data_IF_333153554648
#
_entry.id   IF_333153554648
#
_cell.length_a   1.000
_cell.length_b   1.000
_cell.length_c   1.000
_cell.angle_alpha   90.00
_cell.angle_beta   90.00
_cell.angle_gamma   90.00
#
_symmetry.space_group_name_H-M   'P 1'
#
loop_
_entity.id
_entity.type
_entity.pdbx_description
1 polymer ?
#
# COMPACT_ATOMS: atom_id res chain seq x y z
N UNK A 1 -81.79 12.71 -19.86
CA UNK A 1 -81.01 11.16 -19.87
C UNK A 1 -79.41 11.12 -19.74
N UNK A 2 -79.00 10.11 -18.84
CA UNK A 2 -77.42 9.85 -18.98
C UNK A 2 -76.74 10.81 -19.18
N UNK A 3 -75.10 10.87 -18.60
CA UNK A 3 -74.87 9.86 -17.07
C UNK A 3 -73.42 10.55 -17.28
N UNK A 4 -73.11 11.10 -15.78
CA UNK A 4 -71.71 11.40 -15.29
C UNK A 4 -70.68 10.37 -16.10
N UNK A 5 -69.26 10.98 -15.99
CA UNK A 5 -67.93 10.27 -15.25
C UNK A 5 -66.65 11.18 -15.39
N UNK A 6 -66.43 11.63 -14.30
CA UNK A 6 -65.01 12.22 -13.88
C UNK A 6 -63.73 11.47 -14.31
N UNK A 7 -62.41 12.10 -15.45
CA UNK A 7 -61.62 11.04 -14.60
C UNK A 7 -60.38 12.44 -14.73
N UNK A 8 -59.86 12.49 -13.19
CA UNK A 8 -58.45 13.05 -13.36
C UNK A 8 -57.36 12.16 -13.12
N UNK A 9 -56.56 12.21 -14.16
CA UNK A 9 -55.37 11.84 -13.85
C UNK A 9 -54.52 12.30 -13.13
N UNK A 10 -53.81 12.49 -12.36
CA UNK A 10 -52.98 13.17 -11.74
C UNK A 10 -51.30 12.42 -11.95
N UNK A 11 -50.40 13.01 -12.85
CA UNK A 11 -49.18 12.42 -13.01
C UNK A 11 -47.97 13.05 -11.79
N UNK A 12 -48.04 11.72 -11.05
CA UNK A 12 -47.40 12.41 -10.06
C UNK A 12 -45.95 11.22 -10.78
N UNK A 13 -44.60 12.32 -11.26
CA UNK A 13 -43.96 11.57 -11.27
C UNK A 13 -42.95 11.45 -10.50
N UNK A 14 -42.92 10.04 -9.93
CA UNK A 14 -41.92 9.77 -8.53
C UNK A 14 -40.28 9.98 -9.03
N UNK A 15 -39.75 10.85 -9.27
CA UNK A 15 -38.45 10.67 -9.51
C UNK A 15 -37.68 10.07 -8.68
N UNK A 16 -37.36 8.57 -8.83
CA UNK A 16 -36.76 7.81 -7.92
C UNK A 16 -35.57 7.83 -7.77
N UNK A 17 -35.00 8.59 -6.83
CA UNK A 17 -33.93 8.21 -6.46
C UNK A 17 -33.19 6.81 -5.92
N UNK A 18 -32.63 6.09 -7.07
CA UNK A 18 -32.13 5.70 -6.48
C UNK A 18 -30.56 5.55 -6.18
N UNK A 19 -30.82 5.95 -4.59
CA UNK A 19 -29.83 5.92 -4.13
C UNK A 19 -29.11 4.59 -4.75
N UNK A 20 -27.66 4.94 -5.22
CA UNK A 20 -26.81 3.42 -5.91
C UNK A 20 -26.46 3.40 -3.87
N UNK A 21 -27.24 2.15 -3.45
CA UNK A 21 -26.71 1.83 -1.87
C UNK A 21 -25.89 0.71 -2.65
N UNK A 22 -24.65 1.31 -2.39
CA UNK A 22 -23.21 0.05 -2.59
C UNK A 22 -23.59 -1.25 -2.19
N UNK A 23 -22.47 -2.01 -2.45
CA UNK A 23 -23.33 -3.47 -1.70
C UNK A 23 -22.06 -3.29 -0.13
N UNK A 24 -23.24 -3.46 0.58
CA UNK A 24 -21.81 -3.73 1.67
C UNK A 24 -20.86 -4.30 2.08
N UNK A 25 -19.85 -3.85 2.60
CA UNK A 25 -18.76 -4.71 2.02
C UNK A 25 -18.67 -5.93 3.22
N UNK A 26 -18.01 -6.86 2.63
CA UNK A 26 -17.54 -8.13 3.80
C UNK A 26 -16.03 -8.08 3.84
N UNK A 27 -15.84 -7.32 4.45
CA UNK A 27 -14.28 -7.32 5.56
C UNK A 27 -14.31 -8.89 5.67
N UNK A 28 -12.41 -9.36 5.79
CA UNK A 28 -12.31 -10.66 6.20
C UNK A 28 -10.28 -10.83 6.27
N UNK A 29 -9.75 -11.48 7.02
CA UNK A 29 -8.47 -11.63 7.04
C UNK A 29 -8.45 -12.96 6.40
N UNK A 30 -9.34 -13.58 5.90
CA UNK A 30 -9.04 -14.81 5.04
C UNK A 30 -8.83 -14.11 3.58
N UNK A 31 -8.27 -14.26 3.09
CA UNK A 31 -7.52 -14.01 1.65
C UNK A 31 -7.50 -14.93 0.81
N UNK A 32 -8.29 -15.00 -0.70
CA UNK A 32 -7.74 -16.20 -1.56
C UNK A 32 -6.46 -16.86 -1.66
N UNK A 33 -6.08 -17.69 -2.23
CA UNK A 33 -4.64 -17.99 -2.43
C UNK A 33 -4.22 -17.62 -4.29
N UNK A 34 -3.58 -16.93 -4.57
CA UNK A 34 -2.98 -16.65 -5.42
C UNK A 34 -2.10 -17.43 -6.15
N UNK A 35 -2.01 -17.66 -7.37
CA UNK A 35 -1.24 -18.53 -8.12
C UNK A 35 0.43 -17.28 -9.01
N UNK A 36 1.85 -18.04 -8.93
CA UNK A 36 2.67 -17.35 -8.87
C UNK A 36 2.39 -17.42 -10.76
N UNK A 37 2.58 -16.37 -11.40
CA UNK A 37 2.61 -16.26 -12.75
C UNK A 37 3.95 -17.26 -13.27
N UNK A 38 3.90 -17.67 -14.26
CA UNK A 38 4.95 -19.07 -15.11
C UNK A 38 6.64 -18.48 -14.71
N UNK A 39 7.54 -19.19 -14.60
CA UNK A 39 8.42 -18.72 -14.95
C UNK A 39 9.52 -18.78 -13.44
N UNK A 40 10.22 -17.95 -13.11
CA UNK A 40 10.68 -17.93 -12.06
C UNK A 40 10.09 -17.19 -10.74
N UNK A 41 10.21 -17.35 -9.49
CA UNK A 41 9.41 -16.70 -8.61
C UNK A 41 9.50 -15.44 -8.17
N UNK A 42 10.71 -14.62 -8.56
CA UNK A 42 11.00 -13.17 -8.72
C UNK A 42 11.48 -12.37 -10.14
N UNK A 43 11.59 -11.62 -10.14
CA UNK A 43 11.80 -10.60 -11.23
C UNK A 43 12.97 -10.78 -12.10
N UNK A 44 13.12 -10.82 -13.29
CA UNK A 44 14.45 -11.24 -13.74
C UNK A 44 15.58 -10.87 -13.29
N UNK A 45 15.26 -9.15 -13.23
CA UNK A 45 16.50 -8.16 -12.99
C UNK A 45 17.55 -8.35 -11.89
N UNK A 46 16.21 -9.39 -10.49
CA UNK A 46 17.02 -9.92 -9.58
C UNK A 46 17.74 -11.36 -9.82
N UNK A 47 17.52 -11.52 -10.90
CA UNK A 47 18.07 -13.12 -11.09
C UNK A 47 19.31 -12.77 -12.14
N UNK A 48 19.69 -11.72 -12.81
CA UNK A 48 20.92 -11.04 -13.39
C UNK A 48 21.22 -10.58 -11.96
N UNK A 49 21.23 -9.90 -11.02
CA UNK A 49 21.82 -9.29 -9.94
C UNK A 49 22.70 -10.59 -9.31
N UNK A 50 21.62 -11.67 -8.83
CA UNK A 50 21.93 -13.00 -7.95
C UNK A 50 23.40 -13.78 -8.53
N UNK A 51 23.35 -13.45 -10.07
CA UNK A 51 24.68 -14.29 -11.13
C UNK A 51 25.66 -13.48 -11.15
N UNK A 52 25.81 -12.30 -10.50
CA UNK A 52 27.17 -11.31 -10.74
C UNK A 52 27.37 -10.91 -9.61
N UNK A 53 26.63 -10.43 -8.20
CA UNK A 53 26.23 -10.41 -6.88
C UNK A 53 26.11 -11.68 -6.14
N UNK A 54 27.32 -11.72 -4.70
CA UNK A 54 27.20 -12.60 -4.07
C UNK A 54 25.77 -12.02 -2.97
N UNK A 55 26.21 -11.07 -2.94
CA UNK A 55 24.84 -10.42 -1.83
C UNK A 55 23.65 -10.69 -2.62
N UNK A 56 22.87 -10.76 -3.42
CA UNK A 56 21.57 -11.72 -3.86
C UNK A 56 21.87 -12.57 -3.84
N UNK A 57 22.55 -13.31 -3.47
CA UNK A 57 22.29 -14.90 -3.04
C UNK A 57 21.16 -15.53 -3.01
N UNK A 58 20.26 -14.93 -1.94
CA UNK A 58 18.91 -14.91 -1.51
C UNK A 58 18.08 -15.47 -2.35
N UNK A 59 18.09 -14.94 -3.76
CA UNK A 59 16.98 -14.37 -4.72
C UNK A 59 17.12 -15.90 -5.21
N UNK A 60 17.95 -16.57 -5.26
CA UNK A 60 18.34 -18.30 -5.94
C UNK A 60 17.05 -18.84 -4.69
N UNK A 61 16.94 -18.89 -3.78
CA UNK A 61 16.69 -19.60 -2.46
C UNK A 61 15.04 -19.25 -2.21
N UNK A 62 14.33 -18.31 -3.47
CA UNK A 62 13.03 -18.09 -3.70
C UNK A 62 12.50 -18.96 -4.60
N UNK A 63 11.01 -19.98 -3.60
CA UNK A 63 10.28 -20.58 -4.43
C UNK A 63 9.03 -19.92 -4.46
N UNK A 64 8.23 -20.61 -5.59
CA UNK A 64 6.97 -20.13 -6.03
C UNK A 64 5.69 -20.29 -4.82
N UNK A 65 6.11 -21.28 -3.72
CA UNK A 65 5.09 -21.42 -2.67
C UNK A 65 5.47 -20.16 -1.61
N UNK A 66 6.74 -19.12 -1.85
CA UNK A 66 7.51 -18.43 -0.55
C UNK A 66 5.94 -17.18 -0.37
N UNK A 67 5.84 -16.97 0.41
CA UNK A 67 5.12 -16.03 1.22
C UNK A 67 5.64 -14.50 1.34
N UNK A 68 6.58 -14.65 1.45
CA UNK A 68 7.63 -13.30 1.33
C UNK A 68 9.26 -13.99 1.17
N UNK A 69 9.95 -12.98 0.30
CA UNK A 69 11.30 -13.21 0.05
C UNK A 69 11.83 -11.90 0.51
N UNK A 70 13.09 -12.00 1.45
CA UNK A 70 14.19 -11.14 1.75
C UNK A 70 15.44 -10.86 1.39
N UNK A 71 15.98 -10.45 2.09
CA UNK A 71 17.89 -10.09 1.68
C UNK A 71 18.09 -8.85 1.53
N UNK A 72 19.56 -8.87 1.92
CA UNK A 72 20.33 -7.92 1.82
C UNK A 72 21.24 -7.69 0.06
N UNK A 73 21.14 -6.74 -0.31
CA UNK A 73 21.68 -6.07 -1.32
C UNK A 73 23.15 -4.87 -1.41
N UNK A 74 23.84 -4.74 -2.68
CA UNK A 74 24.19 -3.20 -2.03
C UNK A 74 23.82 -2.36 -2.55
N UNK A 75 24.24 -1.13 -2.08
CA UNK A 75 23.58 0.32 -2.04
C UNK A 75 24.45 1.43 -2.74
N UNK A 76 24.19 2.19 -3.69
CA UNK A 76 24.94 3.85 -4.23
C UNK A 76 25.48 3.37 -5.33
N UNK A 77 25.45 4.61 -5.75
CA UNK A 77 26.28 5.05 -6.77
C UNK A 77 27.53 5.48 -6.42
N UNK A 78 28.09 5.60 -5.13
CA UNK A 78 29.50 5.91 -4.82
C UNK A 78 30.73 5.21 -4.26
N UNK A 79 30.05 4.13 -3.79
CA UNK A 79 31.21 2.54 -3.40
C UNK A 79 31.00 2.73 -1.91
N UNK A 80 30.33 3.65 -1.15
CA UNK A 80 30.01 3.18 0.51
C UNK A 80 29.52 2.24 0.41
N UNK A 81 30.17 0.95 1.33
CA UNK A 81 29.38 -0.82 1.52
C UNK A 81 28.44 -0.96 2.30
N UNK A 82 27.55 0.45 1.65
CA UNK A 82 26.05 0.17 2.28
C UNK A 82 25.19 -0.99 1.67
N UNK A 83 24.08 -1.16 2.75
CA UNK A 83 23.44 -2.49 1.91
C UNK A 83 22.10 -1.96 2.44
N UNK A 84 21.02 -2.20 1.09
CA UNK A 84 19.68 -2.18 1.18
C UNK A 84 19.10 -3.22 1.51
N UNK A 85 17.70 -3.19 2.37
CA UNK A 85 17.17 -4.59 2.86
C UNK A 85 16.19 -4.51 1.69
N UNK A 86 16.11 -5.55 1.16
CA UNK A 86 14.85 -5.87 0.20
C UNK A 86 13.93 -6.62 0.60
N UNK A 87 12.70 -6.73 1.05
CA UNK A 87 11.69 -7.71 1.50
C UNK A 87 10.34 -7.63 0.47
N UNK A 88 10.63 -8.84 -0.05
CA UNK A 88 9.22 -9.09 -1.02
C UNK A 88 7.87 -9.17 -0.18
N UNK A 89 6.90 -9.26 -0.33
CA UNK A 89 5.52 -9.91 0.41
C UNK A 89 4.89 -9.94 -0.81
N UNK A 90 3.90 -11.20 -1.16
CA UNK A 90 3.65 -11.72 -1.90
C UNK A 90 1.83 -11.56 -2.39
N UNK A 91 1.40 -10.90 -2.89
CA UNK A 91 -0.42 -10.16 -2.37
C UNK A 91 -0.85 -10.25 -4.30
N UNK A 92 -1.86 -10.92 -3.93
CA UNK A 92 -2.90 -10.59 -5.70
C UNK A 92 -3.14 -9.32 -5.25
N UNK A 93 -3.11 -8.75 -5.87
CA UNK A 93 -3.28 -6.96 -5.67
C UNK A 93 -4.66 -6.51 -6.71
N UNK A 94 -4.73 -6.87 -7.24
CA UNK A 94 -5.90 -6.83 -8.74
C UNK A 94 -7.02 -8.14 -8.23
N UNK A 95 -6.72 -8.68 -7.58
CA UNK A 95 -7.88 -9.96 -7.52
C UNK A 95 -7.88 -10.78 -8.52
N UNK A 96 -6.98 -10.73 -9.71
CA UNK A 96 -7.00 -12.28 -11.06
C UNK A 96 -6.42 -13.06 -10.82
N UNK A 97 -5.99 -13.40 -9.59
CA UNK A 97 -5.70 -14.86 -8.96
C UNK A 97 -4.28 -14.95 -9.52
N UNK A 98 -3.08 -14.17 -10.00
CA UNK A 98 -2.08 -14.26 -9.73
C UNK A 98 -1.36 -13.44 -8.83
N UNK A 99 -0.27 -13.98 -8.10
CA UNK A 99 0.46 -13.12 -7.29
C UNK A 99 1.19 -12.27 -7.68
N UNK A 100 1.31 -10.96 -7.35
CA UNK A 100 1.99 -9.84 -7.29
C UNK A 100 3.23 -10.06 -6.29
N UNK A 101 4.06 -9.16 -6.58
CA UNK A 101 5.07 -9.04 -5.51
C UNK A 101 4.77 -7.15 -4.99
N UNK A 102 4.67 -7.05 -3.57
CA UNK A 102 4.87 -5.63 -3.06
C UNK A 102 6.49 -5.68 -2.53
N UNK A 103 7.16 -4.80 -3.17
CA UNK A 103 8.68 -4.91 -2.84
C UNK A 103 8.57 -3.53 -1.79
N UNK A 104 9.23 -3.56 -0.99
CA UNK A 104 9.63 -2.60 0.37
C UNK A 104 11.51 -2.64 0.23
N UNK A 105 12.07 -1.70 -0.29
CA UNK A 105 13.33 -1.93 -0.43
C UNK A 105 13.92 -0.75 0.93
N UNK A 106 14.76 -0.94 1.94
CA UNK A 106 15.48 0.23 2.97
C UNK A 106 16.30 0.49 2.42
N UNK A 107 16.76 1.78 2.26
CA UNK A 107 17.93 1.82 1.55
C UNK A 107 18.69 2.88 2.83
N UNK A 108 20.32 2.80 3.20
CA UNK A 108 20.61 3.79 4.39
C UNK A 108 21.33 4.86 3.22
N UNK A 109 20.73 6.10 4.04
CA UNK A 109 21.30 7.44 3.82
C UNK A 109 22.33 7.70 4.12
N UNK A 110 22.91 7.22 5.53
CA UNK A 110 23.82 6.70 6.47
C UNK A 110 24.55 6.23 6.85
N UNK A 111 26.15 6.26 7.04
CA UNK A 111 26.43 5.06 8.18
C UNK A 111 26.10 5.01 9.00
N UNK A 112 25.48 6.54 9.86
CA UNK A 112 25.20 6.46 11.62
C UNK A 112 23.82 6.21 11.59
N UNK A 113 23.10 5.50 10.23
CA UNK A 113 21.57 4.56 10.75
C UNK A 113 20.44 5.30 9.55
N UNK A 114 20.82 6.27 9.38
CA UNK A 114 19.77 7.43 8.56
C UNK A 114 19.43 6.31 7.68
N UNK A 115 18.10 5.80 7.44
CA UNK A 115 17.26 5.24 6.34
C UNK A 115 16.27 5.90 5.55
N UNK A 116 15.71 5.66 4.55
CA UNK A 116 14.58 6.04 3.63
C UNK A 116 14.74 5.06 2.92
N UNK A 117 13.34 4.89 2.45
CA UNK A 117 12.69 3.53 1.48
C UNK A 117 12.01 4.56 0.12
N UNK A 118 12.01 3.00 -0.32
CA UNK A 118 11.34 3.13 -1.59
C UNK A 118 10.40 1.79 -2.08
N UNK A 119 8.86 1.80 -2.42
CA UNK A 119 8.46 1.06 -2.81
C UNK A 119 8.12 0.52 -4.13
N UNK A 120 7.89 -0.82 -5.05
CA UNK A 120 7.92 -1.12 -5.95
C UNK A 120 7.17 -2.18 -6.42
N UNK A 121 5.82 -2.06 -7.49
CA UNK A 121 5.23 -3.70 -7.23
C UNK A 121 5.71 -4.42 -8.51
N UNK A 122 5.50 -5.26 -8.37
CA UNK A 122 5.81 -6.66 -9.74
C UNK A 122 4.27 -6.99 -9.72
N UNK A 123 3.92 -6.88 -10.35
CA UNK A 123 2.19 -7.23 -11.17
C UNK A 123 2.53 -8.74 -11.65
N UNK A 124 2.15 -9.89 -11.50
CA UNK A 124 2.24 -11.37 -12.11
C UNK A 124 1.44 -11.30 -13.39
N UNK A 125 2.22 -11.59 -14.73
CA UNK A 125 1.41 -11.72 -15.36
C UNK A 125 1.46 -12.98 -15.99
N UNK A 126 0.66 -13.17 -17.34
CA UNK A 126 0.94 -14.42 -18.06
C UNK A 126 2.44 -14.81 -18.93
N UNK A 127 3.18 -13.21 -19.12
CA UNK A 127 4.22 -13.27 -19.46
C UNK A 127 5.55 -12.93 -18.69
N UNK A 128 5.18 -12.81 -17.17
CA UNK A 128 6.42 -12.62 -16.50
C UNK A 128 5.78 -11.65 -15.39
N UNK A 129 6.87 -10.42 -15.05
CA UNK A 129 6.85 -9.29 -14.42
C UNK A 129 6.59 -7.87 -14.85
N UNK A 130 5.43 -7.66 -14.29
CA UNK A 130 5.27 -6.28 -14.87
C UNK A 130 5.50 -5.21 -13.82
N UNK A 131 6.71 -4.67 -13.91
CA UNK A 131 7.03 -3.70 -12.46
C UNK A 131 6.43 -2.34 -12.73
N UNK A 132 6.29 -1.75 -11.65
CA UNK A 132 5.42 -0.82 -11.00
C UNK A 132 6.00 0.13 -10.05
N UNK A 133 6.98 1.37 -10.24
CA UNK A 133 7.47 1.78 -9.44
C UNK A 133 8.56 3.33 -9.71
N UNK A 134 9.52 3.71 -9.30
CA UNK A 134 9.81 4.95 -9.84
C UNK A 134 10.85 4.35 -10.99
N UNK A 135 11.38 5.44 -12.11
CA UNK A 135 11.87 5.36 -12.82
C UNK A 135 13.40 4.62 -12.32
N UNK A 136 14.37 3.06 -12.59
CA UNK A 136 15.32 2.78 -12.30
C UNK A 136 15.86 1.79 -13.32
N UNK A 137 17.50 1.82 -13.00
CA UNK A 137 17.88 1.36 -14.57
C UNK A 137 18.02 0.21 -14.17
N UNK A 138 17.36 -0.64 -15.28
CA UNK A 138 17.39 -2.36 -15.05
C UNK A 138 18.53 -3.03 -14.74
N UNK A 139 19.32 -2.64 -14.73
CA UNK A 139 20.81 -3.76 -14.05
C UNK A 139 20.92 -3.24 -12.65
N UNK A 140 20.03 -2.43 -12.47
CA UNK A 140 19.95 -1.67 -10.69
C UNK A 140 19.17 -2.38 -9.74
N UNK A 141 19.12 -2.84 -8.59
CA UNK A 141 18.33 -2.62 -7.47
C UNK A 141 17.45 -2.02 -7.75
N UNK A 142 15.80 -2.51 -7.27
CA UNK A 142 14.85 -1.24 -6.83
C UNK A 142 15.57 -0.23 -5.15
N UNK A 143 16.04 0.62 -5.52
CA UNK A 143 16.63 1.16 -4.35
C UNK A 143 16.36 2.72 -4.32
N UNK A 144 16.91 3.71 -3.66
CA UNK A 144 17.38 5.24 -3.66
C UNK A 144 18.67 5.53 -4.10
N UNK A 145 19.14 6.58 -5.05
CA UNK A 145 20.32 6.93 -5.27
C UNK A 145 20.46 6.52 -6.79
N UNK A 146 19.34 6.11 -7.46
CA UNK A 146 19.46 5.85 -8.92
C UNK A 146 18.62 6.28 -9.46
N UNK A 147 18.85 7.55 -10.54
CA UNK A 147 18.19 8.13 -11.25
C UNK A 147 18.05 9.52 -10.92
N UNK A 148 17.12 10.57 -12.14
CA UNK A 148 16.58 11.59 -11.31
C UNK A 148 15.23 11.69 -11.07
N UNK A 149 14.48 11.32 -9.61
CA UNK A 149 13.55 10.48 -8.73
C UNK A 149 13.16 11.13 -7.27
N UNK A 150 13.63 11.96 -7.04
CA UNK A 150 12.92 12.45 -5.52
C UNK A 150 11.58 12.39 -5.42
N UNK A 151 11.13 13.21 -6.70
CA UNK A 151 9.48 13.79 -6.81
C UNK A 151 9.13 12.31 -7.32
N UNK A 152 9.52 11.71 -8.01
CA UNK A 152 8.93 10.49 -8.60
C UNK A 152 8.58 8.99 -7.32
N UNK A 153 9.90 9.26 -6.52
CA UNK A 153 10.32 8.23 -5.83
C UNK A 153 8.84 8.63 -4.14
N UNK A 154 8.68 9.89 -4.26
CA UNK A 154 7.76 9.94 -3.03
C UNK A 154 6.43 9.00 -3.74
N UNK A 155 5.48 9.18 -5.18
CA UNK A 155 4.52 8.47 -5.27
C UNK A 155 4.65 7.36 -5.53
N UNK A 156 5.48 6.40 -5.37
CA UNK A 156 5.63 4.91 -4.82
C UNK A 156 6.33 5.39 -3.54
N UNK A 157 5.94 5.74 -2.27
CA UNK A 157 6.15 5.36 -0.92
C UNK A 157 4.92 5.23 -0.38
N UNK A 158 4.15 3.90 -0.28
CA UNK A 158 3.47 3.86 -0.15
C UNK A 158 3.09 3.51 1.37
N UNK A 159 4.49 2.47 2.22
CA UNK A 159 4.85 2.26 3.57
C UNK A 159 5.44 1.06 4.07
N UNK A 160 6.33 0.73 4.97
CA UNK A 160 7.20 0.09 4.86
C UNK A 160 6.98 -1.16 4.98
N UNK A 161 5.50 -1.34 5.85
CA UNK A 161 5.35 -2.89 6.08
C UNK A 161 3.75 -2.60 5.47
N UNK A 162 3.67 -3.85 4.88
CA UNK A 162 2.24 -4.27 4.45
C UNK A 162 1.49 -5.37 4.93
N UNK A 163 0.12 -4.81 5.52
CA UNK A 163 -1.11 -6.27 5.60
C UNK A 163 -2.04 -5.69 5.08
N UNK A 164 -3.28 -7.05 5.05
CA UNK A 164 -3.93 -6.84 4.29
C UNK A 164 -5.61 -7.23 4.56
N UNK A 165 -6.12 -6.59 4.04
CA UNK A 165 -7.95 -6.42 4.20
C UNK A 165 -8.54 -6.93 3.07
N UNK A 166 -9.15 -8.37 3.18
CA UNK A 166 -10.10 -8.58 1.69
C UNK A 166 -11.56 -8.37 1.94
N UNK A 167 -12.08 -7.49 1.04
CA UNK A 167 -13.57 -7.46 1.01
C UNK A 167 -13.91 -8.60 0.14
N UNK A 168 -14.80 -9.45 0.47
CA UNK A 168 -15.39 -10.54 0.18
C UNK A 168 -16.32 -10.56 -1.32
N UNK A 169 -17.39 -9.40 -0.72
CA UNK A 169 -18.53 -9.19 -1.44
C UNK A 169 -17.80 -8.23 -2.81
N UNK A 170 -16.44 -7.42 -2.67
CA UNK A 170 -16.26 -6.91 -3.87
C UNK A 170 -15.37 -7.32 -4.43
N UNK A 171 -14.74 -8.20 -3.81
CA UNK A 171 -13.15 -9.18 -4.54
C UNK A 171 -12.31 -8.04 -4.58
N UNK A 172 -11.78 -7.04 -3.25
CA UNK A 172 -11.11 -5.68 -3.40
C UNK A 172 -10.17 -6.58 -2.38
N UNK A 173 -8.74 -6.67 -2.38
CA UNK A 173 -7.87 -6.46 -1.41
C UNK A 173 -7.33 -5.10 -1.50
N UNK A 174 -7.92 -4.45 0.11
CA UNK A 174 -7.01 -3.26 0.79
C UNK A 174 -5.69 -3.63 1.56
N UNK A 175 -4.78 -2.40 1.16
CA UNK A 175 -3.49 -2.59 1.69
C UNK A 175 -3.80 -1.73 2.91
N UNK A 176 -3.11 -2.30 4.46
CA UNK A 176 -3.18 -1.06 5.55
C UNK A 176 -1.41 -1.36 5.73
N UNK A 177 -0.89 -0.08 5.26
CA UNK A 177 0.66 0.42 5.78
C UNK A 177 1.06 1.19 6.55
N UNK A 178 1.81 1.55 7.38
CA UNK A 178 2.26 2.47 8.17
C UNK A 178 3.75 2.86 7.47
N UNK A 179 4.42 3.83 8.28
CA UNK A 179 5.82 3.98 8.61
C UNK A 179 6.14 3.56 9.74
N UNK A 180 5.95 2.56 10.36
CA UNK A 180 5.83 2.05 11.40
C UNK A 180 6.81 2.57 12.14
N UNK A 181 8.13 1.67 11.37
CA UNK A 181 9.42 2.13 12.33
C UNK A 181 10.15 3.17 12.43
N UNK A 182 10.61 3.47 13.40
CA UNK A 182 11.02 4.91 14.14
C UNK A 182 12.08 5.11 13.73
N UNK A 183 12.51 4.64 12.21
CA UNK A 183 14.03 4.80 11.68
C UNK A 183 13.39 5.44 10.38
N UNK A 184 12.45 5.79 9.32
CA UNK A 184 12.57 6.38 8.31
C UNK A 184 11.91 7.73 8.28
N UNK A 185 10.82 7.48 8.46
CA UNK A 185 9.85 9.11 8.27
C UNK A 185 8.41 8.96 8.93
N UNK A 186 8.27 8.19 10.26
CA UNK A 186 7.01 8.17 11.04
C UNK A 186 6.78 9.57 11.27
N UNK A 187 7.36 10.43 11.80
CA UNK A 187 7.16 11.78 12.13
C UNK A 187 6.86 12.50 10.68
N UNK A 188 7.70 12.46 10.05
CA UNK A 188 7.13 13.15 8.78
C UNK A 188 5.88 12.82 7.95
N UNK A 189 5.47 11.46 8.18
CA UNK A 189 4.09 10.99 7.09
C UNK A 189 3.70 10.05 8.61
N UNK A 190 2.94 10.78 9.43
CA UNK A 190 2.28 9.19 10.49
C UNK A 190 0.99 8.65 10.15
N UNK A 191 0.43 7.77 10.83
CA UNK A 191 -0.57 7.63 10.62
C UNK A 191 -0.59 6.38 9.63
N UNK A 192 -1.60 4.99 9.84
CA UNK A 192 -2.30 4.09 8.82
C UNK A 192 -2.53 4.90 7.81
N UNK A 193 -1.99 4.10 6.56
CA UNK A 193 -2.41 4.09 5.28
C UNK A 193 -3.78 3.18 4.02
N UNK A 194 -4.90 3.18 4.17
CA UNK A 194 -5.31 2.56 3.75
C UNK A 194 -5.28 2.69 2.13
N UNK A 195 -4.88 1.84 1.47
CA UNK A 195 -4.35 1.92 -0.47
C UNK A 195 -5.16 1.11 -0.76
N UNK A 196 -5.82 1.17 -2.06
CA UNK A 196 -6.24 0.20 -3.00
C UNK A 196 -5.84 0.36 -4.54
N UNK A 197 -5.57 -0.86 -5.16
CA UNK A 197 -5.46 -0.83 -5.89
C UNK A 197 -5.96 0.23 -7.09
N UNK A 198 -5.58 1.01 -8.29
CA UNK A 198 -6.08 1.92 -9.09
C UNK A 198 -5.42 1.22 -10.72
N UNK A 199 -6.34 0.38 -11.33
CA UNK A 199 -5.76 -0.26 -12.57
C UNK A 199 -5.61 0.83 -13.43
N UNK A 200 -6.46 1.62 -13.74
CA UNK A 200 -6.45 3.13 -14.67
C UNK A 200 -4.96 3.40 -14.72
N UNK A 201 -4.56 3.66 -13.22
CA UNK A 201 -2.92 4.05 -13.12
C UNK A 201 -2.01 3.87 -12.86
N UNK A 202 -2.15 2.27 -12.68
CA UNK A 202 -1.23 0.97 -12.35
C UNK A 202 -0.58 1.45 -11.68
N UNK A 203 -1.35 1.97 -10.32
CA UNK A 203 -0.42 2.00 -8.77
C UNK A 203 -1.82 2.06 -7.65
N UNK A 204 -0.71 2.02 -6.41
CA UNK A 204 -1.79 1.70 -5.04
C UNK A 204 -2.29 3.66 -4.74
N UNK A 205 -3.32 3.36 -5.14
CA UNK A 205 -4.41 5.26 -4.54
C UNK A 205 -4.18 4.77 -2.93
N UNK A 206 -3.79 6.06 -2.24
CA UNK A 206 -4.06 6.23 -0.83
C UNK A 206 -5.88 6.59 -0.92
N UNK A 207 -6.60 6.33 -0.08
CA UNK A 207 -8.11 6.34 -0.14
C UNK A 207 -8.09 7.25 1.64
N UNK A 208 -8.65 8.19 1.51
CA UNK A 208 -9.34 8.76 2.80
C UNK A 208 -10.17 7.46 3.69
N UNK A 209 -9.44 7.67 4.91
CA UNK A 209 -10.16 6.36 5.90
C UNK A 209 -10.67 7.69 6.91
N UNK A 210 -10.48 9.05 6.88
CA UNK A 210 -11.23 10.05 7.85
C UNK A 210 -12.45 10.24 7.09
N UNK A 211 -12.61 10.48 5.71
CA UNK A 211 -13.87 10.25 4.84
C UNK A 211 -15.06 9.61 5.46
N UNK A 212 -16.22 10.31 6.22
CA UNK A 212 -17.18 9.23 6.92
C UNK A 212 -18.04 8.91 5.74
N UNK A 213 -18.03 7.62 6.09
CA UNK A 213 -19.11 6.54 5.21
C UNK A 213 -18.09 6.09 4.11
N UNK A 214 -16.83 6.61 4.23
CA UNK A 214 -15.94 5.80 2.75
C UNK A 214 -15.85 4.39 3.19
N UNK A 215 -15.13 3.68 2.26
CA UNK A 215 -15.02 2.31 2.01
C UNK A 215 -13.67 2.04 2.97
N UNK A 216 -13.10 3.30 2.58
CA UNK A 216 -11.60 3.43 3.47
C UNK A 216 -12.17 3.35 4.96
N UNK A 217 -12.85 4.36 5.39
CA UNK A 217 -13.43 4.37 7.30
C UNK A 217 -13.40 2.85 7.34
N UNK A 218 -14.73 2.10 6.80
CA UNK A 218 -15.02 1.16 6.90
C UNK A 218 -13.94 0.04 6.73
N UNK A 219 -12.75 -0.15 5.98
CA UNK A 219 -11.67 -1.18 6.30
C UNK A 219 -10.92 -1.01 7.50
N UNK A 220 -10.71 0.57 7.62
CA UNK A 220 -9.89 1.45 8.99
C UNK A 220 -10.96 0.93 10.14
N UNK A 221 -12.08 0.68 10.39
CA UNK A 221 -12.68 0.93 11.46
C UNK A 221 -12.51 -0.87 11.57
N UNK A 222 -12.39 -1.73 10.70
CA UNK A 222 -12.09 -3.24 11.07
C UNK A 222 -10.92 -3.65 11.63
N UNK A 223 -10.14 -2.90 10.63
CA UNK A 223 -8.54 -3.11 11.12
C UNK A 223 -8.60 -3.19 12.33
N UNK A 224 -9.18 -1.71 12.98
CA UNK A 224 -9.07 -1.01 14.36
C UNK A 224 -9.65 -2.21 15.34
N UNK A 225 -10.63 -2.83 15.17
CA UNK A 225 -11.18 -4.01 15.95
C UNK A 225 -10.53 -5.39 15.85
N UNK A 226 -10.12 -5.92 14.32
CA UNK A 226 -10.05 -7.52 14.05
C UNK A 226 -8.63 -7.42 13.73
N UNK A 227 -7.50 -6.32 13.14
CA UNK A 227 -6.29 -6.43 12.77
C UNK A 227 -6.05 -6.61 11.40
N UNK A 228 -5.43 -6.34 10.53
CA UNK A 228 -4.82 -7.33 9.65
C UNK A 228 -3.99 -8.41 9.07
N UNK A 229 -4.37 -9.11 8.12
CA UNK A 229 -3.43 -9.92 7.70
C UNK A 229 -1.81 -9.76 7.22
N UNK A 230 -0.99 -10.28 7.93
CA UNK A 230 0.15 -10.21 7.09
C UNK A 230 0.63 -11.09 5.79
N UNK A 231 0.84 -10.53 4.85
CA UNK A 231 1.17 -11.82 3.66
C UNK A 231 1.97 -12.16 3.97
N UNK A 232 3.72 -11.94 5.03
CA UNK A 232 5.03 -12.15 5.46
C UNK A 232 4.69 -12.75 6.61
N UNK A 233 3.64 -13.29 6.98
CA UNK A 233 3.53 -13.14 8.78
C UNK A 233 4.96 -14.43 8.75
N UNK A 234 5.25 -15.33 8.96
CA UNK A 234 6.56 -16.21 9.14
C UNK A 234 7.75 -15.46 9.12
N UNK A 235 8.26 -14.75 8.59
CA UNK A 235 9.14 -13.87 8.06
C UNK A 235 9.16 -12.40 8.46
N UNK A 236 8.16 -11.90 9.28
CA UNK A 236 8.10 -10.72 9.81
C UNK A 236 8.36 -10.81 11.51
N UNK A 237 9.42 -9.83 11.79
CA UNK A 237 9.71 -9.95 13.07
C UNK A 237 8.29 -9.11 14.15
N UNK A 238 7.93 -9.75 15.16
CA UNK A 238 6.68 -9.26 15.38
C UNK A 238 7.12 -7.81 15.61
N UNK A 239 7.85 -7.00 15.96
CA UNK A 239 8.40 -5.66 16.32
C UNK A 239 8.09 -4.84 14.85
N UNK A 240 7.79 -5.64 13.66
CA UNK A 240 7.86 -4.95 12.34
C UNK A 240 6.26 -5.66 12.08
N UNK A 241 5.22 -6.36 12.51
CA UNK A 241 4.31 -6.63 12.51
C UNK A 241 3.22 -5.59 12.65
N UNK A 242 2.93 -5.11 11.04
CA UNK A 242 1.15 -4.80 11.21
C UNK A 242 0.08 -5.62 11.30
N UNK A 243 0.04 -6.37 12.36
CA UNK A 243 -1.03 -6.85 12.52
C UNK A 243 -2.11 -6.79 13.09
N UNK A 244 -1.98 -5.80 13.88
CA UNK A 244 -2.84 -4.97 14.77
C UNK A 244 -2.91 -3.65 14.54
N UNK A 245 -3.82 -3.12 15.34
CA UNK A 245 -4.07 -1.61 15.83
C UNK A 245 -3.14 -1.16 16.97
N UNK A 246 -2.35 -0.31 16.76
CA UNK A 246 -1.39 0.38 17.29
C UNK A 246 -2.22 2.31 17.88
N UNK A 247 -2.65 2.11 18.64
CA UNK A 247 -3.68 3.26 18.83
C UNK A 247 -2.32 4.69 18.96
N UNK A 248 -1.02 4.40 19.63
CA UNK A 248 0.02 5.98 19.32
C UNK A 248 0.16 6.26 18.33
N UNK A 249 0.24 5.30 16.85
CA UNK A 249 0.09 5.75 15.72
C UNK A 249 -0.86 6.76 15.13
N UNK A 250 -2.53 6.18 15.56
CA UNK A 250 -3.35 7.06 15.28
C UNK A 250 -3.36 8.31 16.29
N UNK A 251 -2.98 8.46 17.25
CA UNK A 251 -2.71 9.76 18.47
C UNK A 251 -1.57 10.33 17.93
N UNK A 252 -0.95 9.99 17.44
CA UNK A 252 0.51 10.47 16.33
C UNK A 252 0.04 11.35 15.35
N UNK A 253 -0.37 10.40 14.43
CA UNK A 253 -1.17 11.38 13.02
C UNK A 253 -2.40 12.49 13.77
N UNK A 254 -3.20 12.00 14.48
CA UNK A 254 -4.14 13.59 15.11
C UNK A 254 -3.20 14.73 15.94
N UNK A 255 -2.08 14.57 16.08
CA UNK A 255 -1.45 15.31 17.51
C UNK A 255 -1.07 16.23 15.85
N UNK A 256 0.18 15.83 14.62
CA UNK A 256 0.52 16.21 13.79
C UNK A 256 -0.30 16.75 12.92
N UNK A 257 -1.63 16.53 12.33
CA UNK A 257 -2.36 17.36 11.92
C UNK A 257 -3.38 18.16 12.32
N UNK A 258 -2.87 18.40 13.87
CA UNK A 258 -3.31 19.57 14.82
C UNK A 258 -2.34 20.43 14.82
N UNK A 259 -1.24 19.99 14.67
CA UNK A 259 0.00 21.05 14.74
C UNK A 259 -0.06 22.19 13.52
N UNK A 260 -0.16 23.24 13.52
CA UNK A 260 -0.02 24.30 12.21
C UNK A 260 1.58 23.83 11.62
N UNK A 261 1.86 23.82 12.91
CA UNK A 261 4.08 23.98 12.62
C UNK A 261 4.07 22.54 11.75
N UNK A 262 3.33 21.33 11.88
CA UNK A 262 3.64 20.10 10.98
C UNK A 262 3.96 20.20 9.91
N UNK A 263 5.24 19.60 9.68
CA UNK A 263 5.87 19.82 8.20
C UNK A 263 4.53 18.92 6.76
N UNK A 264 3.55 18.54 7.44
CA UNK A 264 2.69 17.99 6.68
C UNK A 264 1.63 19.00 6.25
N UNK A 265 1.25 20.30 6.89
CA UNK A 265 0.19 21.40 6.61
C UNK A 265 1.30 22.60 6.16
N UNK A 266 2.30 22.58 5.93
CA UNK A 266 3.51 23.49 5.36
C UNK A 266 3.86 23.36 4.26
N UNK A 267 4.45 21.49 4.00
CA UNK A 267 4.64 21.28 2.59
C UNK A 267 3.57 19.40 2.17
N UNK A 268 2.81 19.96 2.09
CA UNK A 268 1.79 18.35 1.51
C UNK A 268 2.17 17.55 0.16
N UNK A 269 3.09 18.40 -0.64
CA UNK A 269 3.77 17.63 -2.10
C UNK A 269 4.90 17.04 -1.64
N UNK A 270 5.28 17.26 -0.56
CA UNK A 270 6.60 16.47 0.31
C UNK A 270 6.19 15.52 0.73
N UNK A 271 4.93 16.12 2.10
CA UNK A 271 4.81 15.07 3.03
C UNK A 271 3.23 14.73 3.20
N UNK A 272 2.24 14.49 2.05
CA UNK A 272 1.01 14.22 1.68
C UNK A 272 0.50 15.21 2.52
N UNK A 273 -0.57 15.64 1.88
CA UNK A 273 -1.56 16.39 2.26
C UNK A 273 -2.72 15.73 3.39
N UNK A 274 -2.86 16.22 4.48
CA UNK A 274 -3.99 16.18 5.75
C UNK A 274 -5.08 16.03 4.83
N UNK A 275 -5.79 15.18 5.04
CA UNK A 275 -7.30 14.93 4.91
C UNK A 275 -7.89 15.86 6.02
N UNK A 276 -9.09 16.43 5.29
CA UNK A 276 -9.88 17.87 5.71
C UNK A 276 -10.71 17.25 6.64
N UNK A 277 -11.12 15.62 6.68
CA UNK A 277 -11.93 15.39 7.67
C UNK A 277 -11.35 14.77 9.00
N UNK A 278 -9.98 14.81 8.94
CA UNK A 278 -9.36 14.43 10.37
C UNK A 278 -9.03 15.48 10.65
N UNK A 279 -8.68 17.16 9.44
CA UNK A 279 -8.49 18.15 9.95
C UNK A 279 -9.69 18.88 10.44
N UNK A 280 -10.69 18.61 10.50
CA UNK A 280 -12.21 18.69 11.37
C UNK A 280 -11.82 18.16 12.62
N UNK A 281 -11.19 16.60 12.65
CA UNK A 281 -11.52 16.45 14.24
C UNK A 281 -10.10 16.82 15.35
N UNK A 282 -9.18 18.73 14.43
CA UNK A 282 -8.25 19.36 15.71
C UNK A 282 -9.50 20.11 16.18
N UNK A 283 -9.31 20.17 17.66
CA UNK A 283 -10.16 20.74 18.27
C UNK A 283 -10.56 22.00 17.57
N UNK A 284 -11.95 22.59 18.16
CA UNK A 284 -12.26 24.02 18.34
C UNK A 284 -11.47 24.05 19.73
#
# INVERSE_FOLDING_TARGET
MKKICLFANGLILATATATAQGASMQLTLDMPDCRMPPGKPLPDKYQALARKEKEFAWVRDAKPGDHAVNGNGWERIDGASNHTWFAFSKIDLDNDGMCDWYLHAASALSSEGDRDSINTLYLGRKNGWLRVGATVPANKPDELGFGKTNEQQAHYLFGEEVSVIHDATNRVNYLVSAFYNRHVRRDSLPGYRILAWDAGRQSLRLLDKWEPGSKAAEVYAFFKAHGARIPSAKDTAPEDALDRFDHEIEEDEIAQACNPDSPQRSSPELYGAVSRHLLARCKR
#
